data_IF_730596356758
#
_entry.id   IF_730596356758
#
_cell.length_a   1.000
_cell.length_b   1.000
_cell.length_c   1.000
_cell.angle_alpha   90.00
_cell.angle_beta   90.00
_cell.angle_gamma   90.00
#
_symmetry.space_group_name_H-M   'P 1'
#
loop_
_entity.id
_entity.type
_entity.pdbx_description
1 polymer ?
#
# COMPACT_ATOMS: atom_id res chain seq x y z
N UNK A 1 30.90 -3.40 -13.58
CA UNK A 1 29.49 -3.99 -13.17
C UNK A 1 28.47 -3.10 -13.81
N UNK A 2 27.21 -3.86 -14.73
CA UNK A 2 26.15 -3.39 -15.30
C UNK A 2 24.97 -2.65 -14.30
N UNK A 3 25.65 -0.77 -14.36
CA UNK A 3 24.75 0.18 -13.83
C UNK A 3 22.99 -0.04 -14.02
N UNK A 4 22.90 -0.33 -14.95
CA UNK A 4 21.84 -0.78 -15.43
C UNK A 4 21.08 -1.95 -15.24
N UNK A 5 19.54 -2.42 -14.58
CA UNK A 5 18.57 -3.61 -14.47
C UNK A 5 18.11 -4.09 -16.11
N UNK A 6 18.11 -3.56 -17.16
CA UNK A 6 17.73 -3.60 -18.30
C UNK A 6 18.74 -3.23 -19.38
N UNK A 7 18.59 -3.88 -19.96
CA UNK A 7 18.16 -5.56 -20.49
C UNK A 7 18.83 -6.22 -19.32
N UNK A 8 18.13 -6.96 -18.92
CA UNK A 8 18.42 -7.90 -17.70
C UNK A 8 19.44 -9.05 -18.25
N UNK A 9 20.64 -9.27 -17.60
CA UNK A 9 21.63 -10.18 -18.49
C UNK A 9 21.22 -11.58 -18.31
N UNK A 10 20.19 -11.84 -18.73
CA UNK A 10 19.63 -13.94 -18.71
C UNK A 10 21.05 -14.46 -18.90
N UNK A 11 21.28 -14.37 -20.26
CA UNK A 11 22.17 -15.49 -20.60
C UNK A 11 23.87 -15.40 -19.94
N UNK A 12 24.23 -14.26 -19.56
CA UNK A 12 25.51 -14.40 -18.55
C UNK A 12 25.33 -14.36 -17.48
N UNK A 13 23.73 -14.17 -16.85
CA UNK A 13 23.50 -14.63 -15.18
C UNK A 13 23.64 -16.37 -15.29
N UNK A 14 22.93 -16.72 -15.96
CA UNK A 14 22.82 -18.40 -16.68
C UNK A 14 24.30 -18.99 -16.80
N UNK A 15 24.91 -18.65 -17.16
CA UNK A 15 26.52 -18.50 -17.96
C UNK A 15 27.27 -18.88 -16.74
N UNK A 16 27.11 -17.60 -15.99
CA UNK A 16 27.63 -17.60 -14.36
C UNK A 16 27.92 -18.51 -13.62
N UNK A 17 26.21 -18.89 -13.15
CA UNK A 17 25.84 -19.82 -12.07
C UNK A 17 25.54 -21.39 -12.67
N UNK A 18 25.75 -21.72 -13.52
CA UNK A 18 25.84 -22.42 -14.09
C UNK A 18 26.50 -23.78 -13.34
N UNK A 19 27.71 -23.91 -12.19
CA UNK A 19 28.20 -24.81 -11.07
C UNK A 19 27.74 -24.29 -9.94
N UNK A 20 26.69 -23.29 -9.81
CA UNK A 20 26.63 -22.65 -8.71
C UNK A 20 25.52 -23.60 -7.75
N UNK A 21 25.60 -24.20 -6.74
CA UNK A 21 24.93 -25.61 -6.04
C UNK A 21 23.74 -24.41 -5.34
N UNK A 22 23.99 -23.73 -4.86
CA UNK A 22 23.46 -22.28 -3.58
C UNK A 22 23.60 -21.11 -3.83
N UNK A 23 22.73 -20.34 -4.30
CA UNK A 23 23.07 -18.86 -3.92
C UNK A 23 22.40 -18.18 -3.64
N UNK A 24 22.85 -17.17 -2.85
CA UNK A 24 22.33 -16.34 -1.53
C UNK A 24 21.95 -14.45 -2.34
N UNK A 25 20.66 -14.36 -1.82
CA UNK A 25 20.76 -13.25 -3.14
C UNK A 25 20.51 -12.17 -2.08
N UNK A 26 20.85 -11.14 -1.70
CA UNK A 26 20.79 -9.93 -1.24
C UNK A 26 20.11 -8.32 -2.10
N UNK A 27 18.95 -8.25 -1.34
CA UNK A 27 18.25 -7.05 -2.12
C UNK A 27 17.93 -6.11 -0.42
N UNK A 28 18.10 -4.64 -0.86
CA UNK A 28 18.28 -3.74 -0.01
C UNK A 28 16.84 -3.48 0.07
N UNK A 29 15.60 -3.76 -0.62
CA UNK A 29 14.53 -3.45 -0.51
C UNK A 29 13.60 -4.83 -0.71
N UNK A 30 12.65 -4.97 0.15
CA UNK A 30 12.02 -5.83 -0.19
C UNK A 30 10.16 -5.72 -0.95
N UNK A 31 10.01 -6.19 -1.42
CA UNK A 31 8.50 -6.19 -1.95
C UNK A 31 7.24 -7.29 -1.16
N UNK A 32 6.96 -6.33 -0.64
CA UNK A 32 6.27 -7.08 0.79
C UNK A 32 5.20 -8.78 0.35
N UNK A 33 5.25 -9.45 0.92
CA UNK A 33 4.35 -10.48 0.69
C UNK A 33 4.88 -11.24 -0.83
N UNK A 34 5.63 -11.06 -1.02
CA UNK A 34 6.18 -11.79 -2.27
C UNK A 34 7.92 -12.90 -2.10
N UNK A 35 8.01 -12.75 -0.71
CA UNK A 35 9.08 -13.61 -0.33
C UNK A 35 10.48 -12.66 -0.62
N UNK A 36 10.62 -12.25 -1.42
CA UNK A 36 11.98 -11.46 -1.56
C UNK A 36 11.67 -10.05 -2.45
N UNK A 37 12.93 -9.28 -2.68
CA UNK A 37 13.26 -7.99 -3.31
C UNK A 37 13.45 -7.99 -4.78
N UNK A 38 13.45 -6.78 -5.40
CA UNK A 38 13.13 -6.82 -6.74
C UNK A 38 13.98 -8.19 -7.66
N UNK A 39 15.71 -7.99 -7.55
CA UNK A 39 16.96 -9.00 -7.67
C UNK A 39 16.63 -10.07 -7.29
N UNK A 40 16.08 -10.55 -6.41
CA UNK A 40 15.46 -11.75 -6.36
C UNK A 40 14.60 -12.40 -7.09
N UNK A 41 13.50 -12.28 -7.74
CA UNK A 41 12.61 -12.39 -8.34
C UNK A 41 13.57 -12.56 -10.01
N UNK A 42 13.94 -11.21 -10.55
CA UNK A 42 14.49 -11.25 -11.93
C UNK A 42 15.68 -12.43 -11.95
N UNK A 43 16.81 -12.73 -10.57
CA UNK A 43 17.52 -13.93 -10.38
C UNK A 43 17.01 -15.19 -10.87
N UNK A 44 15.67 -15.42 -9.56
CA UNK A 44 14.89 -16.44 -9.98
C UNK A 44 14.40 -16.95 -11.21
N UNK A 45 13.80 -16.10 -11.88
CA UNK A 45 13.34 -16.12 -13.14
C UNK A 45 14.04 -16.33 -13.75
N UNK A 46 15.24 -15.67 -14.11
CA UNK A 46 16.06 -16.14 -15.19
C UNK A 46 17.27 -17.60 -15.17
N UNK A 47 16.94 -17.90 -13.85
CA UNK A 47 17.47 -19.40 -13.13
C UNK A 47 16.25 -20.40 -13.74
N UNK A 48 15.09 -20.33 -13.95
CA UNK A 48 14.11 -20.94 -14.02
C UNK A 48 14.01 -21.01 -15.31
N UNK A 49 14.48 -20.37 -16.56
CA UNK A 49 14.35 -20.63 -17.99
C UNK A 49 15.45 -21.40 -18.26
N UNK A 50 16.29 -21.59 -17.69
CA UNK A 50 17.72 -22.36 -17.46
C UNK A 50 17.37 -23.86 -17.25
N UNK A 51 16.68 -24.89 -18.33
CA UNK A 51 16.09 -26.16 -18.07
C UNK A 51 17.31 -27.11 -17.29
N UNK A 52 18.82 -26.85 -17.40
CA UNK A 52 19.94 -27.88 -16.62
C UNK A 52 20.21 -27.26 -15.08
N UNK A 53 19.73 -26.10 -14.84
CA UNK A 53 20.11 -25.22 -13.77
C UNK A 53 19.23 -25.60 -12.85
N UNK A 54 19.75 -26.18 -11.40
CA UNK A 54 19.85 -27.11 -10.09
C UNK A 54 20.03 -26.10 -8.83
N UNK A 55 20.18 -24.52 -8.80
CA UNK A 55 20.95 -23.42 -8.07
C UNK A 55 19.59 -23.36 -6.99
N UNK A 56 19.85 -23.87 -5.80
CA UNK A 56 18.86 -23.70 -4.62
C UNK A 56 19.05 -21.74 -4.51
N UNK A 57 17.91 -21.28 -4.62
CA UNK A 57 18.05 -19.64 -4.20
C UNK A 57 17.53 -19.29 -2.77
N UNK A 58 18.16 -18.60 -2.15
CA UNK A 58 18.15 -17.94 -0.91
C UNK A 58 18.07 -16.33 -0.69
N UNK A 59 17.06 -15.78 -0.11
CA UNK A 59 17.19 -14.40 0.00
C UNK A 59 17.46 -13.66 1.10
N UNK A 60 17.64 -12.70 1.05
CA UNK A 60 18.29 -11.36 2.67
C UNK A 60 17.94 -10.49 2.22
N UNK A 61 16.85 -10.03 2.73
CA UNK A 61 16.90 -8.45 2.88
C UNK A 61 17.98 -7.83 3.84
N UNK A 62 18.54 -6.87 3.70
CA UNK A 62 19.80 -5.86 4.08
C UNK A 62 19.49 -4.86 4.00
N UNK A 63 20.40 -4.44 5.19
CA UNK A 63 20.33 -2.45 5.32
C UNK A 63 19.11 -1.86 6.08
N UNK A 64 17.97 -2.50 6.47
CA UNK A 64 16.74 -1.83 7.14
C UNK A 64 17.33 -0.79 7.87
N UNK A 65 16.64 0.06 7.86
CA UNK A 65 17.16 1.21 9.36
C UNK A 65 18.18 1.76 9.05
N UNK A 66 18.72 1.99 7.67
CA UNK A 66 20.26 2.15 7.18
C UNK A 66 21.42 1.70 7.91
N UNK A 67 21.16 0.40 8.34
CA UNK A 67 22.30 -0.26 8.67
C UNK A 67 23.64 -0.82 7.49
N UNK A 68 24.70 -0.53 7.76
CA UNK A 68 25.92 -0.98 7.02
C UNK A 68 25.70 -3.03 6.35
N UNK A 69 26.28 -2.64 5.40
CA UNK A 69 26.90 -3.98 5.34
C UNK A 69 27.90 -4.59 5.47
N UNK A 70 28.50 -5.45 6.60
CA UNK A 70 30.31 -5.72 6.30
C UNK A 70 30.56 -6.74 6.03
N UNK A 71 32.29 -7.16 5.93
CA UNK A 71 32.32 -8.14 5.56
C UNK A 71 32.55 -9.74 6.04
N UNK A 72 31.94 -9.36 7.64
CA UNK A 72 30.98 -10.24 8.43
C UNK A 72 29.73 -11.09 7.99
N UNK A 73 28.94 -9.75 7.51
CA UNK A 73 28.17 -10.12 6.92
C UNK A 73 27.97 -10.95 6.24
N UNK A 74 28.81 -10.70 4.84
CA UNK A 74 28.81 -11.26 3.81
C UNK A 74 29.25 -12.75 3.77
N UNK A 75 30.42 -13.06 4.91
CA UNK A 75 31.07 -14.41 5.21
C UNK A 75 30.16 -15.44 5.97
N UNK A 76 28.97 -14.48 6.75
CA UNK A 76 27.66 -15.36 7.36
C UNK A 76 27.01 -16.25 6.27
N UNK A 77 26.76 -15.54 4.83
CA UNK A 77 26.15 -15.40 3.86
C UNK A 77 26.52 -16.72 2.92
N UNK A 78 27.69 -16.39 3.17
CA UNK A 78 28.66 -17.78 1.96
C UNK A 78 28.64 -18.90 3.27
N UNK A 79 28.74 -18.98 4.84
CA UNK A 79 28.64 -20.36 5.32
C UNK A 79 27.41 -20.77 5.23
N UNK A 80 26.45 -19.68 5.36
CA UNK A 80 24.61 -20.36 5.03
C UNK A 80 24.74 -21.16 3.76
N UNK A 81 25.34 -20.31 3.04
CA UNK A 81 25.27 -21.54 1.48
C UNK A 81 25.70 -22.59 1.73
N UNK A 82 27.23 -22.72 2.16
CA UNK A 82 27.93 -23.80 2.79
C UNK A 82 27.12 -25.05 3.17
N UNK A 83 26.36 -24.16 4.41
CA UNK A 83 25.98 -25.69 5.26
C UNK A 83 24.29 -25.85 4.43
N UNK A 84 23.85 -25.31 3.48
CA UNK A 84 22.57 -25.36 2.89
C UNK A 84 22.77 -26.49 1.80
N UNK A 85 24.76 -26.70 1.24
CA UNK A 85 25.03 -27.59 0.17
C UNK A 85 25.52 -28.74 1.22
N UNK A 86 25.99 -28.91 2.04
CA UNK A 86 26.46 -29.82 2.72
C UNK A 86 25.00 -30.78 3.27
N UNK A 87 24.05 -29.89 3.52
CA UNK A 87 22.73 -30.35 4.46
C UNK A 87 21.79 -30.79 3.48
N UNK A 88 21.95 -30.28 2.40
CA UNK A 88 20.52 -30.54 1.27
C UNK A 88 19.46 -29.65 1.35
N UNK A 89 19.44 -28.58 2.87
CA UNK A 89 18.26 -28.52 3.59
C UNK A 89 18.45 -26.84 3.21
N UNK A 90 17.03 -25.94 2.97
CA UNK A 90 17.12 -24.78 3.08
C UNK A 90 16.36 -24.60 4.01
N UNK A 91 16.85 -23.84 5.55
CA UNK A 91 16.25 -23.42 7.04
C UNK A 91 15.18 -22.13 6.54
N UNK A 92 15.66 -21.50 5.82
CA UNK A 92 14.68 -20.47 5.39
C UNK A 92 15.16 -19.64 4.19
N UNK A 93 14.08 -19.98 3.28
CA UNK A 93 14.30 -19.53 1.91
C UNK A 93 14.03 -18.04 1.44
N UNK A 94 13.61 -17.15 2.13
CA UNK A 94 13.19 -15.33 3.07
C UNK A 94 13.65 -15.32 4.15
N UNK A 95 14.59 -14.32 4.09
CA UNK A 95 14.75 -13.60 5.67
C UNK A 95 15.22 -12.37 5.83
N UNK A 96 14.99 -11.60 6.99
CA UNK A 96 15.43 -10.40 6.85
C UNK A 96 17.60 -10.46 7.67
N UNK A 97 18.16 -9.69 7.19
CA UNK A 97 19.53 -10.13 7.85
C UNK A 97 19.97 -8.66 8.36
N UNK A 98 20.37 -8.43 9.98
CA UNK A 98 20.68 -7.56 10.66
C UNK A 98 19.72 -6.89 11.84
N UNK A 99 18.75 -7.74 11.36
CA UNK A 99 17.12 -7.25 11.61
C UNK A 99 17.24 -7.73 13.14
N UNK A 100 17.03 -6.62 14.19
CA UNK A 100 16.28 -6.93 16.15
C UNK A 100 15.09 -7.60 16.21
N UNK A 101 14.73 -9.03 16.37
CA UNK A 101 13.77 -8.93 16.48
C UNK A 101 12.88 -8.53 17.75
N UNK A 102 11.52 -7.54 17.09
CA UNK A 102 10.71 -6.70 18.23
C UNK A 102 9.95 -7.52 19.58
N UNK A 103 10.50 -6.95 20.77
CA UNK A 103 9.96 -7.35 21.88
C UNK A 103 8.41 -7.37 21.91
N UNK A 104 7.87 -8.78 22.02
CA UNK A 104 6.73 -9.35 21.95
C UNK A 104 5.63 -8.57 23.10
N UNK A 105 6.34 -8.17 24.12
CA UNK A 105 5.30 -7.71 25.08
C UNK A 105 5.24 -6.33 24.35
N UNK A 106 6.00 -5.66 23.77
CA UNK A 106 5.55 -4.50 23.28
C UNK A 106 4.38 -4.13 21.87
N UNK A 107 3.52 -5.17 21.86
CA UNK A 107 2.88 -5.20 20.77
C UNK A 107 2.05 -3.96 20.66
N UNK A 108 2.28 -3.25 19.62
CA UNK A 108 1.70 -1.92 19.50
C UNK A 108 -0.15 -2.21 19.51
N UNK A 109 -1.09 -1.53 20.21
CA UNK A 109 -2.35 -1.45 20.40
C UNK A 109 -2.94 -0.29 19.51
N UNK A 110 -4.26 -0.47 19.01
CA UNK A 110 -4.66 0.79 18.43
C UNK A 110 -4.80 1.97 19.80
N UNK A 111 -4.63 2.99 19.55
CA UNK A 111 -4.51 4.23 20.45
C UNK A 111 -5.88 4.48 20.10
N UNK A 112 -6.59 5.13 18.98
CA UNK A 112 -8.12 4.89 18.95
C UNK A 112 -9.21 4.16 18.51
N UNK A 113 -10.58 4.42 19.06
CA UNK A 113 -11.07 3.15 18.00
C UNK A 113 -11.39 3.41 16.80
N UNK A 114 -11.99 2.23 15.97
CA UNK A 114 -12.59 2.92 14.34
C UNK A 114 -13.69 3.77 14.93
N UNK A 115 -13.69 4.63 13.73
CA UNK A 115 -15.00 5.57 13.76
C UNK A 115 -16.27 5.06 13.45
N UNK A 116 -17.34 5.11 14.04
CA UNK A 116 -18.47 4.57 13.80
C UNK A 116 -19.41 5.47 13.13
N UNK A 117 -20.79 4.85 12.72
CA UNK A 117 -21.39 5.61 12.08
C UNK A 117 -22.03 6.92 12.68
N UNK A 118 -22.59 6.53 13.52
CA UNK A 118 -23.23 7.77 14.33
C UNK A 118 -22.36 8.68 14.80
N UNK A 119 -20.51 8.74 14.83
CA UNK A 119 -19.97 9.89 14.83
C UNK A 119 -19.83 10.59 13.99
N UNK A 120 -20.04 10.30 12.71
CA UNK A 120 -20.24 10.91 11.25
C UNK A 120 -21.35 10.91 10.86
N UNK A 121 -22.44 10.22 10.74
CA UNK A 121 -23.85 10.35 10.33
C UNK A 121 -24.90 11.39 11.26
N UNK A 122 -24.50 12.65 11.23
CA UNK A 122 -25.02 13.68 12.13
C UNK A 122 -26.09 14.63 11.50
N UNK A 123 -26.34 14.66 9.95
CA UNK A 123 -27.23 15.36 9.35
C UNK A 123 -26.95 16.94 9.40
N UNK A 124 -25.98 16.97 9.21
CA UNK A 124 -24.98 18.58 8.76
C UNK A 124 -25.18 18.74 7.57
N UNK A 125 -25.28 17.80 6.79
CA UNK A 125 -25.34 18.16 5.35
C UNK A 125 -26.87 17.56 5.00
N UNK A 126 -27.71 18.85 4.20
CA UNK A 126 -28.94 17.90 3.73
C UNK A 126 -29.02 18.57 1.64
N UNK A 127 -28.90 17.33 1.26
CA UNK A 127 -29.34 17.92 -0.17
C UNK A 127 -30.54 17.64 -0.58
N UNK A 128 -31.07 18.20 -1.44
CA UNK A 128 -32.04 18.42 -2.09
C UNK A 128 -32.22 18.18 -3.92
N UNK A 129 -32.95 16.96 -4.63
CA UNK A 129 -32.66 17.35 -5.84
C UNK A 129 -34.40 17.93 -6.58
N UNK A 130 -33.82 18.88 -7.37
CA UNK A 130 -35.08 19.86 -8.19
C UNK A 130 -35.36 18.48 -9.14
N UNK A 131 -36.73 18.73 -9.15
CA UNK A 131 -37.26 17.41 -10.00
C UNK A 131 -37.50 17.62 -11.68
N UNK A 132 -37.16 19.28 -11.99
CA UNK A 132 -37.48 19.41 -12.96
C UNK A 132 -36.12 19.37 -13.96
N UNK A 133 -35.23 19.83 -13.12
CA UNK A 133 -33.69 20.03 -14.09
C UNK A 133 -32.91 19.18 -13.01
N UNK A 134 -32.67 18.72 -12.42
CA UNK A 134 -31.55 17.69 -11.35
C UNK A 134 -30.98 18.31 -10.49
N UNK A 135 -30.92 20.06 -10.34
CA UNK A 135 -30.03 20.86 -9.44
C UNK A 135 -29.94 19.76 -8.40
N UNK A 136 -28.72 20.30 -7.90
CA UNK A 136 -28.77 19.62 -6.28
C UNK A 136 -28.72 20.96 -5.65
N UNK A 137 -29.43 21.40 -4.29
CA UNK A 137 -29.78 22.10 -3.62
C UNK A 137 -29.25 21.65 -2.29
N UNK A 138 -27.92 22.33 -1.97
CA UNK A 138 -27.69 21.89 -0.42
C UNK A 138 -27.17 22.84 0.54
N UNK A 139 -28.23 22.46 1.39
CA UNK A 139 -28.08 23.04 3.59
C UNK A 139 -27.12 22.71 3.95
N UNK A 140 -26.33 23.02 4.31
CA UNK A 140 -25.23 23.07 5.76
C UNK A 140 -25.17 23.79 6.84
N UNK A 141 -25.10 23.27 7.72
CA UNK A 141 -25.15 23.42 9.17
C UNK A 141 -23.93 24.26 9.16
N UNK A 142 -23.79 25.30 9.94
CA UNK A 142 -22.76 26.56 10.26
C UNK A 142 -21.29 25.83 11.01
N UNK A 143 -20.00 26.22 10.50
CA UNK A 143 -19.03 25.42 10.05
C UNK A 143 -18.62 24.82 12.06
N UNK A 144 -19.22 25.37 12.59
CA UNK A 144 -18.29 25.10 14.20
C UNK A 144 -19.35 23.49 14.48
N UNK A 145 -20.25 23.31 13.99
CA UNK A 145 -20.43 21.78 14.20
C UNK A 145 -20.06 20.60 13.59
N UNK A 146 -19.96 21.60 12.19
CA UNK A 146 -18.57 20.31 11.70
C UNK A 146 -17.33 19.94 12.65
N UNK A 147 -17.21 20.85 13.55
CA UNK A 147 -15.48 20.37 13.81
C UNK A 147 -15.87 19.65 14.97
N UNK A 148 -17.32 18.92 15.42
CA UNK A 148 -17.33 17.80 16.60
C UNK A 148 -17.34 16.77 15.62
N UNK A 149 -17.00 16.32 14.31
CA UNK A 149 -16.83 15.33 13.56
C UNK A 149 -15.15 14.74 13.44
N UNK A 150 -15.27 13.32 14.13
CA UNK A 150 -14.16 12.81 14.37
C UNK A 150 -12.88 12.98 12.87
N UNK A 151 -12.29 12.96 13.04
CA UNK A 151 -10.44 13.00 12.12
C UNK A 151 -11.20 11.67 11.51
N UNK A 152 -11.09 11.45 10.34
CA UNK A 152 -11.19 10.01 9.47
C UNK A 152 -9.15 9.77 9.62
N UNK A 153 -8.41 10.78 9.98
CA UNK A 153 -7.04 10.27 9.86
C UNK A 153 -6.66 11.00 11.21
N UNK A 154 -5.96 9.88 12.57
CA UNK A 154 -5.67 10.05 13.50
C UNK A 154 -4.68 11.02 13.86
N UNK A 155 -4.20 11.93 14.47
CA UNK A 155 -3.21 12.46 15.11
C UNK A 155 -1.64 11.46 15.14
N UNK A 156 -0.87 12.24 14.98
CA UNK A 156 0.62 11.34 15.03
C UNK A 156 1.11 10.42 13.63
N UNK A 157 0.66 10.71 12.85
CA UNK A 157 1.11 11.02 11.40
C UNK A 157 2.64 11.46 10.56
N UNK A 158 3.47 11.17 10.34
CA UNK A 158 4.79 11.87 10.20
C UNK A 158 4.56 12.49 9.39
N UNK A 159 3.24 13.58 8.66
CA UNK A 159 3.93 14.56 8.22
C UNK A 159 4.26 15.91 8.82
N UNK A 160 5.03 16.94 7.81
CA UNK A 160 5.75 17.78 8.39
C UNK A 160 4.48 18.98 8.72
N UNK A 161 5.33 19.73 9.84
CA UNK A 161 4.35 20.79 10.44
C UNK A 161 4.28 21.65 9.42
N UNK A 162 2.64 21.90 9.99
CA UNK A 162 1.68 23.15 8.77
C UNK A 162 1.44 22.25 7.80
N UNK A 163 1.55 20.77 7.62
CA UNK A 163 1.37 20.48 6.05
C UNK A 163 -0.05 20.40 5.71
N UNK A 164 -0.63 20.98 4.74
CA UNK A 164 -1.56 21.35 4.06
C UNK A 164 -2.63 20.55 3.52
N UNK A 165 -2.05 19.55 3.00
CA UNK A 165 -2.77 18.07 2.58
C UNK A 165 -3.80 17.84 3.75
N UNK A 166 -3.66 17.34 4.95
CA UNK A 166 -4.23 17.14 6.34
C UNK A 166 -5.41 18.16 6.60
N UNK A 167 -4.87 19.42 6.29
CA UNK A 167 -6.04 20.35 6.55
C UNK A 167 -7.01 20.09 5.93
N UNK A 168 -6.89 20.02 4.29
CA UNK A 168 -7.73 20.28 3.05
C UNK A 168 -8.77 18.60 3.54
N UNK A 169 -7.80 17.37 3.47
CA UNK A 169 -8.66 16.46 3.44
C UNK A 169 -9.51 16.03 4.38
N UNK A 170 -9.42 17.20 6.00
CA UNK A 170 -10.10 17.24 7.12
C UNK A 170 -11.37 17.52 6.90
N UNK A 171 -11.06 19.05 6.12
CA UNK A 171 -12.28 19.88 5.90
C UNK A 171 -13.07 19.11 4.86
N UNK A 172 -12.52 18.55 3.92
CA UNK A 172 -13.26 17.70 3.07
C UNK A 172 -13.96 16.48 3.53
N UNK A 173 -13.46 15.84 4.18
CA UNK A 173 -14.19 14.81 5.35
C UNK A 173 -15.23 14.83 5.93
N UNK A 174 -15.18 15.82 6.76
CA UNK A 174 -15.90 16.62 7.86
C UNK A 174 -17.17 16.56 7.02
N UNK A 175 -17.58 17.00 6.15
CA UNK A 175 -18.48 17.11 4.94
C UNK A 175 -19.09 15.49 4.63
N UNK A 176 -18.49 14.21 4.86
CA UNK A 176 -18.92 13.15 4.44
C UNK A 176 -19.42 12.48 5.59
N UNK A 177 -21.15 11.82 5.41
CA UNK A 177 -21.66 11.26 6.59
C UNK A 177 -21.33 9.68 6.05
N UNK A 178 -21.27 9.15 7.55
CA UNK A 178 -21.55 7.62 7.47
C UNK A 178 -20.31 6.98 7.08
N UNK A 179 -19.73 5.37 6.86
CA UNK A 179 -19.11 5.09 6.79
C UNK A 179 -18.43 5.22 5.16
N UNK A 180 -16.56 5.36 5.27
CA UNK A 180 -15.84 5.52 4.28
C UNK A 180 -15.04 4.31 4.18
N UNK A 181 -14.17 4.48 3.22
CA UNK A 181 -13.50 3.49 1.83
C UNK A 181 -12.49 4.28 1.98
N UNK A 182 -11.55 4.49 2.12
CA UNK A 182 -10.03 5.24 1.81
C UNK A 182 -9.36 4.15 0.74
N UNK A 183 -9.26 4.68 -0.38
CA UNK A 183 -7.72 4.35 -0.84
C UNK A 183 -7.11 5.22 -1.17
N UNK A 184 -4.98 5.15 0.13
CA UNK A 184 -4.82 6.34 -0.45
C UNK A 184 -3.61 5.93 -1.63
N UNK A 185 -3.56 6.31 -2.72
CA UNK A 185 -2.40 6.15 -3.95
C UNK A 185 -1.32 6.67 -3.30
N UNK A 186 0.11 5.98 -3.37
CA UNK A 186 1.70 6.26 -3.17
C UNK A 186 1.87 7.56 -3.40
N UNK A 187 2.12 8.00 -2.48
CA UNK A 187 2.73 9.57 -2.29
C UNK A 187 2.72 9.77 -1.04
N UNK A 188 3.29 11.43 -0.70
CA UNK A 188 3.14 12.11 0.77
C UNK A 188 1.87 11.03 1.72
N UNK A 189 1.04 11.72 1.41
CA UNK A 189 0.09 11.46 2.28
C UNK A 189 -0.24 9.73 2.89
N UNK A 190 0.13 8.96 1.87
CA UNK A 190 0.14 7.59 2.25
C UNK A 190 1.06 7.35 2.58
N UNK A 191 2.47 7.38 2.98
CA UNK A 191 3.78 7.63 3.44
C UNK A 191 3.37 7.80 4.79
N UNK A 192 3.18 9.10 5.07
CA UNK A 192 3.35 9.38 6.53
C UNK A 192 2.43 8.97 7.18
N UNK A 193 1.32 8.22 6.98
CA UNK A 193 -0.23 7.93 7.50
C UNK A 193 -0.19 6.25 7.41
N UNK A 194 0.79 6.02 7.49
CA UNK A 194 1.07 4.25 6.99
C UNK A 194 2.52 3.55 7.15
N UNK A 195 3.62 4.57 8.13
CA UNK A 195 4.87 4.27 8.28
C UNK A 195 4.51 2.79 9.38
N UNK A 196 5.48 1.92 8.79
CA UNK A 196 5.50 0.50 10.02
C UNK A 196 5.92 0.79 11.01
N UNK A 197 5.44 0.56 12.61
CA UNK A 197 4.16 -0.47 12.05
C UNK A 197 2.43 0.07 12.27
N UNK A 198 2.51 1.32 12.16
CA UNK A 198 1.92 2.65 12.34
C UNK A 198 0.45 2.33 11.35
N UNK A 199 -0.71 3.14 11.94
CA UNK A 199 -1.56 3.65 10.86
C UNK A 199 -2.36 4.83 11.46
N UNK A 200 -2.57 5.88 10.84
CA UNK A 200 -3.05 6.95 11.28
C UNK A 200 -4.93 7.06 11.21
N UNK A 201 -5.09 6.10 9.81
CA UNK A 201 -6.36 5.61 9.33
C UNK A 201 -7.49 4.78 10.56
N UNK A 202 -8.30 5.25 10.78
CA UNK A 202 -9.46 5.13 11.87
C UNK A 202 -10.71 4.49 10.68
N UNK A 203 -10.53 4.42 10.12
CA UNK A 203 -11.65 3.76 8.78
C UNK A 203 -10.84 2.57 7.75
N UNK A 204 -11.78 2.09 7.73
CA UNK A 204 -11.28 1.28 6.07
C UNK A 204 -10.45 1.68 4.88
N UNK A 205 -9.27 1.31 5.46
CA UNK A 205 -8.25 1.67 4.42
C UNK A 205 -7.56 0.38 3.48
N UNK A 206 -6.87 0.95 2.32
CA UNK A 206 -6.15 -0.36 1.44
C UNK A 206 -5.63 1.18 0.37
N UNK A 207 -4.37 0.25 0.34
CA UNK A 207 -3.26 0.67 -0.30
C UNK A 207 -3.24 0.08 -1.84
N UNK A 208 -2.61 0.74 -3.13
CA UNK A 208 -1.79 -0.39 -4.01
C UNK A 208 -0.85 0.75 -4.67
N UNK A 209 -0.15 0.29 -5.60
CA UNK A 209 0.79 0.96 -6.21
C UNK A 209 0.54 2.19 -6.83
N UNK A 210 1.71 2.61 -7.09
CA UNK A 210 1.29 4.53 -7.30
C UNK A 210 1.03 4.59 -8.69
N UNK A 211 0.69 3.94 -9.71
CA UNK A 211 0.11 4.36 -11.14
C UNK A 211 -1.85 3.24 -10.98
N UNK A 212 -2.35 2.73 -9.96
CA UNK A 212 -3.14 1.98 -10.26
C UNK A 212 -4.48 2.18 -9.46
N UNK A 213 -4.40 3.35 -8.68
CA UNK A 213 -5.28 3.41 -7.35
C UNK A 213 -6.57 3.51 -8.01
N UNK A 214 -6.93 4.20 -9.03
CA UNK A 214 -8.42 3.98 -9.44
C UNK A 214 -8.49 3.13 -10.06
N UNK A 215 -7.76 1.67 -10.62
CA UNK A 215 -8.28 0.88 -11.33
C UNK A 215 -8.87 -0.42 -9.94
N UNK A 216 -7.90 -0.01 -9.13
CA UNK A 216 -8.36 -1.00 -7.77
C UNK A 216 -9.38 -0.54 -6.87
N UNK A 217 -9.79 1.16 -6.48
CA UNK A 217 -10.88 1.33 -5.98
C UNK A 217 -12.38 1.13 -6.84
N UNK A 218 -11.89 0.88 -8.32
CA UNK A 218 -13.13 0.39 -9.12
C UNK A 218 -13.45 -0.63 -8.99
N UNK A 219 -12.80 -1.96 -8.65
CA UNK A 219 -12.50 -3.26 -8.33
C UNK A 219 -13.32 -3.56 -7.38
N UNK A 220 -12.76 -2.93 -6.20
CA UNK A 220 -13.38 -2.80 -5.04
C UNK A 220 -14.80 -2.37 -5.04
N UNK A 221 -15.30 -1.48 -5.56
CA UNK A 221 -16.48 -1.01 -5.92
C UNK A 221 -17.68 -1.91 -6.05
N UNK A 222 -17.00 -2.48 -7.37
CA UNK A 222 -17.92 -3.30 -8.00
C UNK A 222 -18.01 -4.78 -7.23
N UNK A 223 -17.01 -5.58 -6.53
CA UNK A 223 -17.45 -6.24 -5.97
C UNK A 223 -18.35 -5.58 -4.79
N UNK A 224 -18.38 -4.37 -4.31
CA UNK A 224 -19.29 -4.31 -3.44
C UNK A 224 -20.73 -4.54 -3.61
N UNK A 225 -20.92 -3.75 -4.59
CA UNK A 225 -22.53 -3.93 -5.24
C UNK A 225 -22.62 -4.91 -5.51
N UNK A 226 -21.36 -5.93 -6.30
CA UNK A 226 -21.80 -7.24 -6.40
C UNK A 226 -22.43 -8.42 -5.32
N UNK A 227 -21.67 -7.84 -4.58
CA UNK A 227 -21.75 -8.04 -2.72
C UNK A 227 -23.32 -8.57 -2.71
N UNK A 228 -24.05 -6.77 -2.68
CA UNK A 228 -25.27 -6.61 -2.30
C UNK A 228 -26.16 -7.29 -3.21
N UNK A 229 -25.79 -7.43 -4.60
CA UNK A 229 -26.99 -7.92 -5.36
C UNK A 229 -26.80 -9.69 -5.35
N UNK A 230 -26.08 -10.04 -4.66
CA UNK A 230 -26.02 -11.48 -4.02
C UNK A 230 -26.69 -11.13 -2.78
N UNK A 231 -26.76 -10.41 -1.98
CA UNK A 231 -27.79 -10.17 -0.69
C UNK A 231 -26.29 -10.83 0.41
N UNK A 232 -25.26 -10.48 0.26
CA UNK A 232 -24.43 -11.12 1.07
C UNK A 232 -23.85 -9.75 1.82
N UNK A 233 -24.50 -8.24 1.56
CA UNK A 233 -24.26 -7.00 2.39
C UNK A 233 -25.37 -6.65 2.17
N UNK A 234 -26.36 -6.18 2.98
CA UNK A 234 -27.39 -5.64 3.52
C UNK A 234 -27.65 -4.35 2.35
N UNK A 235 -29.07 -4.22 1.42
CA UNK A 235 -29.34 -3.18 0.58
C UNK A 235 -28.59 -1.50 1.35
N UNK A 236 -29.15 -1.50 2.44
CA UNK A 236 -29.50 -0.08 3.05
C UNK A 236 -27.61 0.21 3.63
N UNK A 237 -26.67 -0.81 3.78
CA UNK A 237 -25.36 -0.16 3.87
C UNK A 237 -25.16 0.53 2.86
N UNK A 238 -25.01 2.18 2.80
CA UNK A 238 -24.11 2.71 2.64
C UNK A 238 -22.54 3.04 2.96
N UNK A 239 -21.69 2.89 1.78
CA UNK A 239 -20.16 3.34 2.45
C UNK A 239 -20.20 4.33 0.80
N UNK A 240 -18.79 4.93 1.00
CA UNK A 240 -18.47 6.37 0.48
C UNK A 240 -17.04 5.57 0.14
N UNK A 241 -17.20 5.70 -1.32
CA UNK A 241 -15.19 4.75 -1.60
C UNK A 241 -14.59 6.20 -2.09
N UNK A 242 -13.28 6.05 -1.52
CA UNK A 242 -12.70 7.91 -2.09
C UNK A 242 -11.27 7.10 -2.03
N UNK A 243 -10.88 7.68 -3.12
CA UNK A 243 -9.34 8.07 -3.53
C UNK A 243 -8.44 9.15 -3.09
N UNK A 244 -7.79 9.41 -2.54
CA UNK A 244 -6.70 10.58 -2.07
C UNK A 244 -5.88 9.96 -2.87
N UNK A 245 -5.22 10.94 -3.77
CA UNK A 245 -3.74 10.96 -4.57
C UNK A 245 -3.22 12.52 -4.58
N UNK A 246 -1.95 12.18 -4.36
CA UNK A 246 -1.53 13.84 -5.23
C UNK A 246 -1.14 13.75 -6.72
N UNK A 247 -0.91 14.72 -7.39
CA UNK A 247 -0.63 15.17 -8.26
C UNK A 247 0.28 14.61 -9.33
N UNK A 248 1.68 14.35 -8.53
CA UNK A 248 2.35 13.26 -9.62
C UNK A 248 1.48 11.84 -9.66
N UNK A 249 0.62 11.30 -8.77
CA UNK A 249 0.08 10.18 -9.03
C UNK A 249 -1.28 10.22 -9.87
N UNK A 250 -1.61 11.49 -10.03
CA UNK A 250 -2.49 12.04 -11.40
C UNK A 250 -1.93 12.00 -12.61
N UNK A 251 -0.39 12.49 -12.74
CA UNK A 251 0.22 12.32 -13.88
C UNK A 251 0.00 10.40 -14.35
N UNK A 252 0.76 9.86 -13.24
CA UNK A 252 1.39 8.71 -13.96
C UNK A 252 -0.11 7.75 -13.65
N UNK A 253 -1.39 7.57 -13.15
CA UNK A 253 -2.61 7.47 -12.68
C UNK A 253 -3.68 7.79 -13.57
N UNK A 254 -3.17 8.45 -14.52
CA UNK A 254 -4.23 9.68 -15.60
C UNK A 254 -5.25 8.34 -15.49
N UNK A 255 -4.60 7.94 -16.92
CA UNK A 255 -5.39 6.65 -17.98
C UNK A 255 -6.30 5.66 -17.23
N UNK A 256 -5.77 4.85 -16.08
CA UNK A 256 -6.62 3.94 -14.99
C UNK A 256 -7.91 5.11 -14.45
N UNK A 257 -7.52 6.76 -13.86
CA UNK A 257 -8.62 7.56 -13.47
C UNK A 257 -9.61 8.07 -14.66
N UNK A 258 -9.61 8.17 -15.65
CA UNK A 258 -9.99 8.18 -16.79
C UNK A 258 -11.08 6.69 -17.35
N UNK A 259 -10.52 6.01 -16.99
CA UNK A 259 -10.89 4.47 -17.30
C UNK A 259 -11.90 4.07 -16.24
N UNK A 260 -11.82 4.94 -15.04
CA UNK A 260 -12.78 4.78 -13.81
C UNK A 260 -13.96 5.79 -14.05
N UNK A 261 -13.64 6.80 -14.68
CA UNK A 261 -14.79 7.70 -15.07
C UNK A 261 -15.40 7.22 -16.13
N UNK A 262 -15.39 6.68 -17.37
CA UNK A 262 -15.77 6.13 -18.14
C UNK A 262 -16.72 4.92 -18.20
N UNK A 263 -16.17 4.57 -16.92
CA UNK A 263 -16.90 3.63 -16.41
C UNK A 263 -18.05 3.91 -15.34
N UNK A 264 -18.40 4.86 -14.88
CA UNK A 264 -19.35 5.59 -13.99
C UNK A 264 -19.12 5.10 -12.38
N UNK A 265 -17.98 4.69 -12.31
CA UNK A 265 -17.83 4.00 -11.05
C UNK A 265 -18.17 4.97 -9.90
N UNK A 266 -19.12 4.37 -8.70
CA UNK A 266 -19.58 5.15 -7.74
C UNK A 266 -18.41 5.47 -6.57
N UNK A 267 -17.40 6.44 -7.21
CA UNK A 267 -16.59 6.45 -6.03
C UNK A 267 -15.78 8.27 -6.36
N UNK A 268 -15.51 8.59 -5.52
CA UNK A 268 -14.57 9.55 -5.52
C UNK A 268 -13.06 9.92 -5.61
N UNK A 269 -12.58 10.74 -6.61
CA UNK A 269 -11.02 10.86 -6.52
C UNK A 269 -10.66 12.34 -6.13
N UNK A 270 -10.38 12.19 -5.39
CA UNK A 270 -9.43 13.29 -4.30
C UNK A 270 -8.28 13.75 -4.59
N UNK A 271 -7.89 14.84 -5.43
CA UNK A 271 -6.50 15.03 -5.42
C UNK A 271 -5.83 15.95 -5.01
N UNK A 272 -4.61 15.77 -3.64
CA UNK A 272 -4.15 17.19 -2.91
C UNK A 272 -3.12 17.81 -3.91
N UNK A 273 -3.15 18.32 -4.50
CA UNK A 273 -1.73 19.41 -5.48
C UNK A 273 -1.16 19.93 -4.79
N UNK A 274 0.08 19.52 -4.66
CA UNK A 274 1.07 20.28 -3.73
C UNK A 274 2.72 20.28 -4.20
#
# INVERSE_FOLDING_TARGET
SPTVLRPFPVAQLQRALKNVKVLVIGDRADSFGSGGGNMAHEVKAALKDDPDNRTVCINRVYGLGGLDFFLEDAESWFRMALETVRTGKVKKRFDYHGVTPGDRKKVMKPVLPPITEEETRRGLVKVHQDSEDGRLEVEMAPLHRFTTIPNRVAPGHGACPGCGSFSTLHQFMMGIEGHVVFLFQTGCAMVVTTGYPFTAHRVTYLHNLFQNGSATLSGLVEMYHERIKRKEIPENREITFIMVTGDGGMDIGMGPTIGAANRNHRMMILEYDN
#
